data_IF_305644141114
#
_entry.id   IF_305644141114
#
_cell.length_a   1.000
_cell.length_b   1.000
_cell.length_c   1.000
_cell.angle_alpha   90.00
_cell.angle_beta   90.00
_cell.angle_gamma   90.00
#
_symmetry.space_group_name_H-M   'P 1'
#
loop_
_entity.id
_entity.type
_entity.pdbx_description
1 polymer ?
#
# COMPACT_ATOMS: atom_id res chain seq x y z
N UNK A 1 31.40 45.20 -56.63
CA UNK A 1 30.51 44.57 -57.14
C UNK A 1 30.94 42.63 -57.09
N UNK A 2 29.72 42.23 -56.78
CA UNK A 2 29.78 40.47 -56.74
C UNK A 2 30.58 39.73 -56.03
N UNK A 3 30.20 39.21 -55.14
CA UNK A 3 29.00 38.56 -54.19
C UNK A 3 29.88 37.54 -53.06
N UNK A 4 29.31 37.00 -52.29
CA UNK A 4 29.22 35.78 -51.45
C UNK A 4 28.29 35.03 -52.36
N UNK A 5 29.13 33.50 -52.36
CA UNK A 5 27.50 32.35 -52.47
C UNK A 5 27.63 31.61 -51.66
N UNK A 6 26.82 31.93 -50.62
CA UNK A 6 26.43 30.78 -49.33
C UNK A 6 25.66 29.70 -50.76
N UNK A 7 26.49 28.93 -50.11
CA UNK A 7 25.65 27.32 -50.27
C UNK A 7 24.70 26.80 -48.92
N UNK A 8 24.04 27.50 -49.53
CA UNK A 8 22.56 27.13 -48.58
C UNK A 8 22.46 24.97 -49.09
N UNK A 9 22.88 24.55 -48.55
CA UNK A 9 22.53 23.38 -48.30
C UNK A 9 20.96 23.05 -47.88
N UNK A 10 20.20 23.07 -49.20
CA UNK A 10 19.18 22.61 -48.77
C UNK A 10 18.23 21.15 -48.60
N UNK A 11 18.35 21.20 -47.15
CA UNK A 11 17.82 19.78 -46.83
C UNK A 11 16.33 19.71 -47.23
N UNK A 12 15.39 19.87 -47.93
CA UNK A 12 14.23 19.52 -48.34
C UNK A 12 13.55 18.50 -47.97
N UNK A 13 12.28 17.98 -47.68
CA UNK A 13 11.39 17.31 -46.97
C UNK A 13 11.51 15.65 -46.36
N UNK A 14 12.89 15.34 -46.65
CA UNK A 14 13.08 13.82 -46.46
C UNK A 14 13.18 13.58 -45.19
N UNK A 15 13.53 14.07 -44.12
CA UNK A 15 13.04 14.12 -42.56
C UNK A 15 11.58 13.77 -42.17
N UNK A 16 10.73 14.33 -42.91
CA UNK A 16 9.61 14.43 -42.45
C UNK A 16 8.53 13.44 -42.48
N UNK A 17 8.64 12.38 -43.56
CA UNK A 17 7.92 11.70 -44.45
C UNK A 17 8.47 9.78 -42.80
N UNK A 18 9.35 10.26 -42.45
CA UNK A 18 10.10 9.25 -41.63
C UNK A 18 9.71 9.67 -40.32
N UNK A 19 9.59 10.64 -39.55
CA UNK A 19 8.75 11.15 -38.19
C UNK A 19 7.65 10.41 -38.42
N UNK A 20 6.76 10.95 -39.23
CA UNK A 20 5.56 10.60 -39.69
C UNK A 20 5.40 8.51 -39.67
N UNK A 21 6.37 8.21 -40.46
CA UNK A 21 5.79 6.63 -40.44
C UNK A 21 6.37 6.41 -38.89
N UNK A 22 7.35 7.09 -37.99
CA UNK A 22 7.86 6.09 -37.19
C UNK A 22 6.31 6.40 -35.67
N UNK A 23 5.59 7.44 -36.11
CA UNK A 23 4.69 7.79 -35.39
C UNK A 23 3.22 7.38 -35.80
N UNK A 24 2.98 5.97 -37.12
CA UNK A 24 2.03 5.97 -37.67
C UNK A 24 2.48 4.05 -37.13
N UNK A 25 3.80 3.71 -37.27
CA UNK A 25 3.97 2.26 -36.76
C UNK A 25 3.10 1.31 -35.72
N UNK A 26 1.77 1.17 -35.90
CA UNK A 26 0.83 0.04 -35.12
C UNK A 26 2.06 0.34 -33.91
N UNK A 27 1.51 0.57 -32.73
CA UNK A 27 2.28 0.38 -31.37
C UNK A 27 2.76 -1.38 -31.98
N UNK A 28 3.58 -2.03 -31.77
CA UNK A 28 3.64 -3.17 -31.75
C UNK A 28 2.11 -4.12 -31.04
N UNK A 29 1.51 -5.14 -31.34
CA UNK A 29 0.48 -5.65 -30.81
C UNK A 29 1.25 -6.09 -29.54
N UNK A 30 2.27 -6.55 -29.50
CA UNK A 30 3.10 -6.39 -27.61
C UNK A 30 2.89 -5.71 -26.94
N UNK A 31 3.38 -4.06 -27.39
CA UNK A 31 2.97 -3.34 -26.68
C UNK A 31 2.05 -3.12 -25.97
N UNK A 32 1.04 -2.98 -27.00
CA UNK A 32 -0.81 -2.40 -26.97
C UNK A 32 -0.83 -3.93 -25.80
N UNK A 33 -0.47 -5.05 -25.90
CA UNK A 33 -1.25 -6.19 -24.98
C UNK A 33 -0.53 -5.82 -23.39
N UNK A 34 0.76 -5.70 -23.63
CA UNK A 34 1.17 -5.28 -22.43
C UNK A 34 0.98 -4.46 -21.00
N UNK A 35 0.51 -3.38 -22.01
CA UNK A 35 -0.30 -1.80 -21.18
C UNK A 35 -2.14 -2.53 -20.74
N UNK A 36 -2.16 -3.50 -21.48
CA UNK A 36 -3.26 -3.73 -20.92
C UNK A 36 -3.18 -5.43 -19.80
N UNK A 37 -2.34 -5.96 -20.04
CA UNK A 37 -2.02 -7.40 -19.00
C UNK A 37 -1.31 -6.56 -17.64
N UNK A 38 -0.58 -5.11 -17.58
CA UNK A 38 0.43 -4.90 -16.40
C UNK A 38 -1.04 -4.36 -15.21
N UNK A 39 -2.10 -3.78 -16.28
CA UNK A 39 -3.20 -3.58 -14.75
C UNK A 39 -3.84 -4.52 -14.50
N UNK A 40 -4.35 -5.34 -15.03
CA UNK A 40 -4.98 -7.04 -14.96
C UNK A 40 -4.20 -7.76 -13.77
N UNK A 41 -3.15 -7.90 -14.46
CA UNK A 41 -1.94 -8.79 -12.74
C UNK A 41 -1.75 -8.06 -12.19
N UNK A 42 -1.90 -6.19 -11.76
CA UNK A 42 -1.58 -5.93 -11.06
C UNK A 42 -3.01 -6.04 -10.17
N UNK A 43 -3.87 -6.09 -10.73
CA UNK A 43 -5.46 -5.93 -9.90
C UNK A 43 -5.65 -7.26 -8.85
N UNK A 44 -5.31 -8.40 -10.11
CA UNK A 44 -5.71 -9.78 -9.29
C UNK A 44 -4.76 -10.03 -8.53
N UNK A 45 -3.12 -9.26 -8.76
CA UNK A 45 -2.73 -9.33 -7.24
C UNK A 45 -2.62 -9.32 -6.06
N UNK A 46 -2.87 -7.85 -6.26
CA UNK A 46 -3.52 -7.18 -4.85
C UNK A 46 -4.72 -7.32 -4.16
N UNK A 47 -5.87 -7.58 -4.94
CA UNK A 47 -7.21 -7.76 -4.52
C UNK A 47 -7.02 -9.00 -4.04
N UNK A 48 -6.39 -10.11 -4.69
CA UNK A 48 -6.17 -11.81 -4.22
C UNK A 48 -5.57 -11.55 -3.14
N UNK A 49 -4.78 -10.75 -2.97
CA UNK A 49 -4.11 -10.79 -1.77
C UNK A 49 -4.68 -10.30 -0.78
N UNK A 50 -5.10 -9.05 -0.79
CA UNK A 50 -5.89 -8.08 0.29
C UNK A 50 -6.88 -9.21 0.87
N UNK A 51 -7.78 -9.81 -0.19
CA UNK A 51 -8.80 -10.26 0.33
C UNK A 51 -8.53 -11.71 0.92
N UNK A 52 -7.43 -12.36 0.65
CA UNK A 52 -6.91 -13.07 0.62
C UNK A 52 -6.27 -13.21 2.86
N UNK A 53 -5.55 -12.09 2.86
CA UNK A 53 -5.38 -11.65 4.12
C UNK A 53 -6.23 -11.11 5.03
N UNK A 54 -7.64 -10.71 4.23
CA UNK A 54 -8.32 -9.93 5.49
C UNK A 54 -9.27 -11.35 5.85
N UNK A 55 -9.37 -12.52 4.98
CA UNK A 55 -10.26 -13.57 5.32
C UNK A 55 -9.27 -14.80 6.33
N UNK A 56 -7.81 -14.43 6.02
CA UNK A 56 -6.80 -15.17 7.26
C UNK A 56 -6.57 -14.61 9.17
N UNK A 57 -7.01 -12.70 8.72
CA UNK A 57 -6.71 -12.18 10.04
C UNK A 57 -7.96 -12.16 10.52
N UNK A 58 -9.00 -12.14 9.61
CA UNK A 58 -10.31 -12.86 10.40
C UNK A 58 -10.44 -13.85 11.20
N UNK A 59 -10.13 -15.26 10.46
CA UNK A 59 -9.92 -16.36 10.94
C UNK A 59 -8.99 -16.78 12.03
N UNK A 60 -7.62 -16.41 11.81
CA UNK A 60 -6.42 -17.11 12.75
C UNK A 60 -5.83 -15.87 13.31
N UNK A 61 -6.41 -14.39 13.09
CA UNK A 61 -5.52 -13.27 14.03
C UNK A 61 -3.84 -13.51 14.34
N UNK A 62 -3.45 -14.44 12.33
CA UNK A 62 -1.96 -14.29 12.45
C UNK A 62 -1.79 -14.63 10.84
N UNK A 63 -1.45 -13.48 10.02
CA UNK A 63 -1.02 -13.70 9.00
C UNK A 63 0.23 -14.68 9.09
N UNK A 64 -0.01 -15.99 7.83
CA UNK A 64 1.37 -16.81 7.41
C UNK A 64 1.92 -16.13 6.31
N UNK A 65 3.30 -16.37 7.28
CA UNK A 65 4.55 -15.62 5.91
C UNK A 65 4.92 -16.23 4.95
N UNK A 66 3.89 -17.67 4.62
CA UNK A 66 3.44 -18.43 3.35
C UNK A 66 2.84 -17.78 2.07
N UNK A 67 2.18 -16.81 2.95
CA UNK A 67 1.26 -16.04 1.94
C UNK A 67 1.78 -14.50 1.48
N UNK A 68 2.76 -13.74 2.61
CA UNK A 68 3.42 -12.56 2.48
C UNK A 68 4.88 -12.58 1.43
N UNK A 69 5.53 -13.59 1.89
CA UNK A 69 6.57 -13.95 1.28
C UNK A 69 6.88 -14.06 -0.34
N UNK A 70 5.50 -15.27 -0.90
CA UNK A 70 5.57 -15.51 -2.36
C UNK A 70 5.19 -13.85 -2.96
N UNK A 71 4.03 -13.09 -2.60
CA UNK A 71 3.40 -12.03 -2.77
C UNK A 71 4.84 -10.88 -3.00
N UNK A 72 5.52 -10.81 -1.84
CA UNK A 72 6.87 -10.15 -1.58
C UNK A 72 7.91 -10.37 -3.03
N UNK A 73 8.39 -11.46 -3.14
CA UNK A 73 8.73 -12.18 -4.24
C UNK A 73 8.17 -11.81 -5.59
N UNK A 74 7.12 -11.81 -5.73
CA UNK A 74 6.47 -12.00 -7.43
C UNK A 74 6.08 -10.26 -7.09
N UNK A 75 6.12 -9.38 -6.20
CA UNK A 75 6.34 -7.38 -6.83
C UNK A 75 7.67 -7.56 -7.22
N UNK A 76 8.74 -7.68 -6.67
CA UNK A 76 10.24 -7.86 -7.40
C UNK A 76 9.92 -7.84 -8.46
N UNK A 77 9.45 -9.35 -8.97
CA UNK A 77 9.52 -9.87 -10.33
C UNK A 77 8.62 -8.44 -11.22
N UNK A 78 7.62 -8.79 -10.73
CA UNK A 78 6.45 -7.63 -11.61
C UNK A 78 7.12 -6.34 -12.02
N UNK A 79 7.99 -5.15 -10.84
CA UNK A 79 8.64 -4.48 -11.05
C UNK A 79 9.59 -4.35 -11.46
N UNK A 80 10.55 -5.99 -11.76
CA UNK A 80 11.73 -5.76 -12.67
C UNK A 80 11.13 -6.37 -14.58
N UNK A 81 10.13 -6.64 -14.74
CA UNK A 81 9.46 -7.12 -16.01
C UNK A 81 9.02 -6.18 -16.62
N UNK A 82 8.08 -5.08 -15.49
CA UNK A 82 6.95 -4.28 -16.59
C UNK A 82 8.04 -3.15 -16.50
N UNK A 83 8.44 -3.03 -15.40
CA UNK A 83 9.26 -1.27 -15.05
C UNK A 83 10.58 -1.03 -15.30
N UNK A 84 11.14 -2.03 -15.29
CA UNK A 84 12.55 -2.65 -15.08
C UNK A 84 13.69 -1.71 -13.78
N UNK A 85 14.46 -0.90 -14.12
CA UNK A 85 15.36 -0.48 -12.91
C UNK A 85 14.43 0.91 -12.55
N UNK A 86 13.67 1.59 -12.63
CA UNK A 86 12.93 2.50 -12.38
C UNK A 86 11.68 1.61 -11.20
N UNK A 87 11.38 0.93 -12.22
CA UNK A 87 10.54 0.27 -11.22
C UNK A 87 10.43 -0.77 -9.58
N UNK A 88 12.49 -1.59 -9.78
CA UNK A 88 12.89 -1.53 -8.76
C UNK A 88 13.49 -0.62 -7.42
N UNK A 89 13.70 0.37 -8.03
CA UNK A 89 13.97 1.42 -7.28
C UNK A 89 12.71 1.68 -6.76
N UNK A 90 12.00 2.33 -6.77
CA UNK A 90 10.29 2.54 -6.63
C UNK A 90 9.52 1.70 -5.86
N UNK A 91 9.94 0.39 -6.55
CA UNK A 91 9.28 -0.90 -5.27
C UNK A 91 10.21 -0.57 -4.12
N UNK A 92 11.70 -0.60 -4.15
CA UNK A 92 12.32 -0.56 -3.01
C UNK A 92 11.88 0.20 -2.11
N UNK A 93 12.06 1.65 -2.68
CA UNK A 93 11.31 2.96 -1.92
C UNK A 93 10.21 2.67 -0.89
N UNK A 94 9.39 1.62 -1.92
CA UNK A 94 7.68 1.31 -1.51
C UNK A 94 8.17 0.17 -0.34
N UNK A 95 8.87 -0.63 -0.45
CA UNK A 95 8.91 -1.52 0.84
C UNK A 95 9.24 -0.81 1.83
N UNK A 96 10.33 0.46 1.64
CA UNK A 96 11.28 0.96 2.56
C UNK A 96 10.06 1.97 3.94
N UNK A 97 9.48 2.25 2.96
CA UNK A 97 8.25 3.23 3.32
C UNK A 97 7.27 2.12 4.61
N UNK A 98 6.57 1.42 3.44
CA UNK A 98 5.83 0.55 4.09
C UNK A 98 6.29 -0.32 5.14
N UNK A 99 6.95 -1.31 4.84
CA UNK A 99 8.01 -2.04 6.10
C UNK A 99 8.21 -1.14 6.91
N UNK A 100 8.86 -0.17 6.75
CA UNK A 100 10.00 0.81 7.76
C UNK A 100 9.18 0.93 8.71
N UNK A 101 8.20 1.90 8.21
CA UNK A 101 6.77 3.06 8.93
C UNK A 101 6.30 1.90 10.20
N UNK A 102 5.27 0.67 9.13
CA UNK A 102 4.86 -0.40 9.91
C UNK A 102 5.83 -1.16 11.33
N UNK A 103 7.24 -1.09 10.74
CA UNK A 103 7.99 -1.79 11.89
C UNK A 103 8.72 -1.14 12.87
N UNK A 104 8.53 -0.09 12.61
CA UNK A 104 9.12 1.36 13.64
C UNK A 104 8.04 1.24 14.91
N UNK A 105 6.65 1.17 13.99
CA UNK A 105 5.54 1.06 14.76
C UNK A 105 5.14 -0.14 15.92
N UNK A 106 5.67 -1.33 15.19
CA UNK A 106 5.26 -2.89 15.73
C UNK A 106 6.62 -2.59 16.60
N UNK A 107 8.13 -1.82 16.71
CA UNK A 107 8.95 -2.01 17.95
C UNK A 107 8.11 -1.17 18.93
N UNK A 108 7.49 -0.13 18.86
CA UNK A 108 7.14 0.64 19.70
C UNK A 108 5.94 -0.38 20.58
N UNK A 109 5.34 -1.50 19.84
CA UNK A 109 4.39 -2.14 20.17
C UNK A 109 2.78 -1.81 20.24
N UNK A 110 3.00 -0.99 19.21
CA UNK A 110 1.29 -0.34 18.85
C UNK A 110 0.93 -1.06 17.69
N UNK A 111 2.28 -1.50 16.64
CA UNK A 111 1.46 -2.03 15.64
C UNK A 111 1.52 -3.70 15.87
N UNK A 112 0.85 -4.71 15.22
CA UNK A 112 1.18 -6.25 14.78
C UNK A 112 2.36 -6.74 13.78
N UNK A 113 3.42 -7.64 14.48
CA UNK A 113 4.29 -7.99 13.52
C UNK A 113 4.06 -8.27 11.93
N UNK A 114 2.35 -8.98 11.84
CA UNK A 114 1.60 -9.75 10.56
C UNK A 114 1.59 -8.71 9.85
N UNK A 115 1.06 -6.91 10.23
CA UNK A 115 0.23 -6.10 9.70
C UNK A 115 1.53 -5.35 8.81
N UNK A 116 2.54 -5.73 9.34
CA UNK A 116 3.89 -5.28 8.83
C UNK A 116 4.46 -5.57 7.51
N UNK A 117 4.22 -7.02 7.58
CA UNK A 117 4.64 -7.80 6.36
C UNK A 117 3.97 -8.07 5.71
N UNK A 118 2.32 -7.61 5.59
CA UNK A 118 1.26 -7.63 5.28
C UNK A 118 1.79 -6.54 4.11
N UNK A 119 1.59 -5.21 5.02
CA UNK A 119 1.73 -3.97 4.19
C UNK A 119 2.98 -3.70 2.96
N UNK A 120 4.63 -4.32 4.18
CA UNK A 120 5.38 -4.38 3.30
C UNK A 120 5.71 -5.00 2.04
N UNK A 121 4.54 -6.21 2.01
CA UNK A 121 4.50 -6.98 0.66
C UNK A 121 3.80 -6.47 -0.33
N UNK A 122 2.82 -5.70 0.16
CA UNK A 122 1.73 -4.72 -0.94
C UNK A 122 2.58 -3.83 -1.26
N UNK A 123 3.34 -2.79 -0.38
CA UNK A 123 4.23 -1.84 -0.55
C UNK A 123 5.72 -1.76 -1.92
N UNK A 124 5.70 -2.86 -2.40
CA UNK A 124 6.30 -3.31 -3.36
C UNK A 124 5.73 -3.34 -4.92
N UNK A 125 4.78 -3.87 -4.75
CA UNK A 125 3.74 -3.72 -6.13
C UNK A 125 3.39 -2.48 -5.98
N UNK A 126 3.27 -1.48 -5.44
CA UNK A 126 2.02 0.04 -5.51
C UNK A 126 3.50 0.39 -5.89
N UNK A 127 4.60 0.62 -5.00
CA UNK A 127 5.84 1.47 -5.17
C UNK A 127 5.31 2.53 -4.42
N UNK A 128 6.72 3.54 -4.15
CA UNK A 128 7.10 4.45 -3.28
C UNK A 128 5.86 5.68 -2.94
N UNK A 129 5.18 6.02 -4.07
CA UNK A 129 4.02 7.38 -3.95
C UNK A 129 2.68 6.65 -3.16
N UNK A 130 2.34 5.53 -4.01
CA UNK A 130 1.13 4.96 -3.66
C UNK A 130 0.97 4.22 -2.50
N UNK A 131 2.21 3.67 -1.59
CA UNK A 131 2.52 3.13 -0.19
C UNK A 131 2.10 4.58 0.69
N UNK A 132 2.88 5.46 0.23
CA UNK A 132 2.18 7.28 1.16
C UNK A 132 0.98 7.17 1.14
N UNK A 133 0.05 7.22 -0.18
CA UNK A 133 -1.19 7.65 0.25
C UNK A 133 -1.81 6.96 0.94
N UNK A 134 -1.26 5.14 0.51
CA UNK A 134 -2.50 4.36 1.34
C UNK A 134 -2.10 4.14 2.64
N UNK A 135 -0.72 4.45 2.90
CA UNK A 135 -0.19 4.57 4.80
C UNK A 135 -0.61 5.83 5.10
N UNK A 136 -0.97 7.00 4.34
CA UNK A 136 -2.16 8.38 4.87
C UNK A 136 -3.29 7.37 5.32
N UNK A 137 -4.10 7.15 4.26
CA UNK A 137 -5.20 6.87 3.83
C UNK A 137 -5.73 6.44 5.16
N UNK A 138 -5.06 4.59 5.28
CA UNK A 138 -5.49 4.15 6.39
C UNK A 138 -5.42 4.36 7.53
N UNK A 139 -4.43 4.98 7.84
CA UNK A 139 -4.29 6.04 9.04
C UNK A 139 -5.22 6.49 9.53
N UNK A 140 -5.68 7.31 8.17
CA UNK A 140 -7.08 8.42 8.84
C UNK A 140 -8.04 7.59 9.33
N UNK A 141 -8.40 6.50 8.89
CA UNK A 141 -9.38 5.42 8.79
C UNK A 141 -9.27 4.63 10.37
N UNK A 142 -7.98 4.38 10.21
CA UNK A 142 -7.80 3.73 12.03
C UNK A 142 -8.50 4.86 13.28
N UNK A 143 -8.09 5.80 12.97
CA UNK A 143 -7.63 7.16 13.94
C UNK A 143 -9.80 7.55 13.64
N UNK A 144 -10.06 7.58 12.81
CA UNK A 144 -11.83 7.59 12.75
C UNK A 144 -12.67 6.66 13.09
N UNK A 145 -12.00 5.35 12.94
CA UNK A 145 -13.07 4.38 13.26
C UNK A 145 -12.75 4.16 14.96
N UNK A 146 -11.34 4.58 15.31
CA UNK A 146 -11.29 4.26 16.74
C UNK A 146 -11.79 5.53 17.54
N UNK A 147 -12.26 6.96 16.79
CA UNK A 147 -12.74 7.91 17.79
C UNK A 147 -14.35 7.65 17.87
N UNK A 148 -15.08 6.50 16.48
CA UNK A 148 -16.36 6.62 16.50
C UNK A 148 -16.60 5.31 17.33
N UNK A 149 -15.95 4.26 17.87
CA UNK A 149 -16.06 3.51 18.31
C UNK A 149 -15.83 3.61 20.12
N UNK A 150 -15.01 4.40 20.38
CA UNK A 150 -14.81 5.40 21.98
C UNK A 150 -15.90 6.10 21.84
N UNK A 151 -16.38 6.87 20.94
CA UNK A 151 -17.60 7.95 21.26
C UNK A 151 -18.93 7.04 21.41
N UNK A 152 -19.09 5.83 20.61
CA UNK A 152 -20.35 4.68 21.15
C UNK A 152 -20.22 4.40 22.10
N UNK A 153 -19.01 3.95 22.27
CA UNK A 153 -19.33 2.95 24.12
C UNK A 153 -19.68 4.41 24.98
N UNK A 154 -19.08 5.49 24.77
CA UNK A 154 -19.37 6.64 26.08
C UNK A 154 -21.03 6.82 26.03
N UNK A 155 -21.48 6.46 24.82
CA UNK A 155 -22.75 7.51 24.69
C UNK A 155 -23.69 6.24 24.93
N UNK A 156 -23.43 4.79 24.63
CA UNK A 156 -24.13 3.78 25.15
C UNK A 156 -23.92 3.21 26.39
N UNK A 157 -22.93 3.47 26.96
CA UNK A 157 -22.66 2.78 28.37
C UNK A 157 -23.41 3.75 29.53
N UNK A 158 -23.12 4.89 29.35
CA UNK A 158 -23.53 6.22 29.86
C UNK A 158 -22.16 5.85 31.06
N UNK A 159 -22.17 7.85 31.63
CA UNK A 159 -20.65 7.41 32.41
C UNK A 159 -20.65 6.59 33.90
N UNK A 160 -21.61 6.67 33.98
CA UNK A 160 -21.98 5.63 35.26
C UNK A 160 -21.26 4.36 35.80
N UNK A 161 -21.06 3.59 34.44
CA UNK A 161 -20.84 2.21 34.39
C UNK A 161 -19.10 2.14 34.06
N UNK A 162 -18.54 3.19 33.63
CA UNK A 162 -17.46 3.95 33.10
C UNK A 162 -16.70 3.86 34.76
N UNK A 163 -17.31 4.83 35.76
CA UNK A 163 -16.66 5.52 36.70
C UNK A 163 -16.25 3.87 37.24
N UNK A 164 -17.28 2.83 37.11
CA UNK A 164 -17.27 1.28 38.18
C UNK A 164 -15.93 0.68 37.86
N UNK A 165 -15.79 0.53 36.29
CA UNK A 165 -14.40 0.03 35.46
C UNK A 165 -13.36 0.54 35.80
N UNK A 166 -13.43 1.92 36.15
CA UNK A 166 -12.09 2.99 36.32
C UNK A 166 -11.31 2.73 37.71
N UNK A 167 -12.81 2.67 38.50
CA UNK A 167 -12.82 2.15 40.37
C UNK A 167 -12.36 1.12 40.30
N UNK A 168 -12.88 0.02 39.54
CA UNK A 168 -11.90 -1.62 40.00
C UNK A 168 -10.60 -1.75 39.24
N UNK A 169 -10.38 -0.87 38.70
CA UNK A 169 -8.85 -0.82 37.74
C UNK A 169 -7.90 -0.56 39.16
N UNK A 170 -8.71 0.92 39.48
CA UNK A 170 -7.70 1.53 40.44
C UNK A 170 -7.45 0.74 41.90
N UNK A 171 -7.78 -0.47 42.05
CA UNK A 171 -7.48 -1.25 43.87
C UNK A 171 -6.18 -1.73 43.44
N UNK A 172 -5.26 -1.07 44.37
CA UNK A 172 -3.71 -1.40 43.62
C UNK A 172 -3.87 -3.32 43.57
N UNK A 173 -3.58 -3.79 42.62
CA UNK A 173 -3.00 -4.57 42.82
C UNK A 173 -1.55 -4.88 43.96
N UNK A 174 -2.18 -5.88 45.27
CA UNK A 174 -0.77 -6.10 46.31
C UNK A 174 0.56 -5.51 46.01
N UNK A 175 0.71 -4.59 47.26
CA UNK A 175 2.66 -4.36 46.74
C UNK A 175 3.04 -5.50 46.71
N UNK A 176 3.93 -6.11 45.97
CA UNK A 176 4.83 -7.13 46.03
C UNK A 176 4.71 -7.64 44.27
N UNK A 177 3.64 -7.77 43.79
CA UNK A 177 3.61 -8.65 42.58
C UNK A 177 4.38 -8.04 41.10
N UNK A 178 5.58 -8.67 41.09
CA UNK A 178 5.99 -7.94 39.47
C UNK A 178 5.09 -8.42 38.63
N UNK A 179 5.06 -7.21 38.25
CA UNK A 179 4.58 -6.61 36.70
C UNK A 179 4.43 -7.98 35.64
N UNK A 180 3.26 -8.63 35.68
CA UNK A 180 3.74 -10.36 34.86
C UNK A 180 3.75 -9.47 33.28
N UNK A 181 5.47 -9.88 33.03
CA UNK A 181 5.89 -9.62 31.48
C UNK A 181 4.06 -10.29 30.61
N UNK A 182 3.37 -8.94 30.30
CA UNK A 182 1.78 -9.92 29.64
C UNK A 182 2.74 -10.53 28.18
N UNK A 183 2.63 -11.95 28.11
CA UNK A 183 2.74 -12.29 26.99
C UNK A 183 2.35 -11.38 25.86
N UNK A 184 2.99 -11.78 24.72
CA UNK A 184 2.47 -11.23 23.16
C UNK A 184 1.10 -11.50 23.02
N UNK A 185 0.95 -12.69 23.22
CA UNK A 185 -0.08 -13.36 23.26
C UNK A 185 -1.50 -12.68 23.89
N UNK A 186 -1.65 -12.52 24.99
CA UNK A 186 -2.00 -11.37 25.73
C UNK A 186 -2.66 -9.94 25.43
N UNK A 187 -1.57 -9.32 24.92
CA UNK A 187 -1.34 -8.33 23.99
C UNK A 187 -2.43 -8.55 22.83
N UNK A 188 -2.18 -9.52 22.08
CA UNK A 188 -2.61 -9.55 20.75
C UNK A 188 -4.33 -10.14 20.80
N UNK A 189 -4.89 -11.02 21.91
CA UNK A 189 -5.63 -11.10 21.88
C UNK A 189 -6.95 -9.94 22.28
N UNK A 190 -6.06 -8.93 23.13
CA UNK A 190 -6.63 -7.44 23.17
C UNK A 190 -6.68 -6.61 21.86
N UNK A 191 -6.36 -6.98 21.14
CA UNK A 191 -6.81 -6.41 19.59
C UNK A 191 -8.00 -6.29 19.14
N UNK A 192 -8.44 -5.43 19.32
CA UNK A 192 -9.66 -4.75 18.87
C UNK A 192 -10.18 -4.87 17.28
N UNK A 193 -9.16 -4.67 16.85
CA UNK A 193 -9.00 -4.65 15.09
C UNK A 193 -7.84 -4.91 14.37
N UNK A 194 -8.30 -6.14 13.62
CA UNK A 194 -7.37 -6.68 12.26
C UNK A 194 -7.34 -5.35 11.20
N UNK A 195 -5.80 -5.09 11.68
CA UNK A 195 -4.99 -3.96 10.62
C UNK A 195 -5.76 -4.09 9.26
N UNK A 196 -5.59 -5.18 8.65
CA UNK A 196 -5.60 -5.86 7.31
C UNK A 196 -6.78 -4.92 7.02
N UNK A 197 -7.97 -4.85 7.83
CA UNK A 197 -9.20 -4.43 7.11
C UNK A 197 -9.40 -3.17 6.37
N UNK A 198 -8.65 -2.15 7.12
CA UNK A 198 -8.41 -0.49 7.07
C UNK A 198 -7.22 -0.51 5.96
N UNK A 199 -6.78 -1.06 5.62
CA UNK A 199 -5.70 -1.43 4.36
C UNK A 199 -6.42 -1.65 3.54
N UNK A 200 -7.01 -2.91 3.18
CA UNK A 200 -7.53 -3.53 2.19
C UNK A 200 -8.79 -2.24 1.57
N UNK A 201 -9.66 -1.82 2.53
CA UNK A 201 -10.34 -0.98 2.06
C UNK A 201 -9.90 0.57 1.95
N UNK A 202 -8.53 1.10 2.39
CA UNK A 202 -7.86 2.46 2.01
C UNK A 202 -7.73 1.76 0.16
N UNK A 203 -6.72 0.57 0.15
CA UNK A 203 -6.61 0.32 -1.00
C UNK A 203 -7.49 0.40 -2.22
N UNK A 204 -8.72 -0.20 -2.16
CA UNK A 204 -9.59 -0.58 -2.49
C UNK A 204 -10.36 0.96 -3.18
N UNK A 205 -10.35 1.80 -2.03
CA UNK A 205 -10.69 2.97 -1.76
C UNK A 205 -10.00 3.71 -3.03
N UNK A 206 -8.58 4.14 -2.68
CA UNK A 206 -8.22 5.04 -3.42
C UNK A 206 -7.92 4.35 -5.10
N UNK A 207 -8.27 3.01 -5.48
CA UNK A 207 -7.99 2.70 -6.90
C UNK A 207 -9.56 2.75 -7.61
N UNK A 208 -10.56 2.29 -6.57
CA UNK A 208 -11.57 3.11 -7.37
C UNK A 208 -11.97 4.81 -7.35
N UNK A 209 -11.38 5.71 -6.62
CA UNK A 209 -10.78 7.02 -6.81
C UNK A 209 -10.15 6.84 -7.88
N UNK A 210 -9.05 6.85 -8.32
CA UNK A 210 -8.21 6.31 -9.14
C UNK A 210 -8.36 6.51 -10.62
N UNK A 211 -9.94 5.12 -10.47
CA UNK A 211 -10.54 4.81 -11.95
C UNK A 211 -11.80 5.74 -12.23
N UNK A 212 -12.57 6.19 -10.91
CA UNK A 212 -13.49 7.22 -11.35
C UNK A 212 -12.47 8.59 -11.33
N UNK A 213 -11.79 9.73 -10.99
CA UNK A 213 -11.62 11.11 -10.55
C UNK A 213 -10.49 10.73 -11.17
N UNK A 214 -9.45 9.92 -11.96
CA UNK A 214 -8.16 9.58 -12.52
C UNK A 214 -7.28 10.45 -11.36
N UNK A 215 -7.38 10.74 -10.27
CA UNK A 215 -6.08 11.04 -8.88
C UNK A 215 -6.57 10.22 -8.45
N UNK A 216 -5.43 9.81 -7.47
CA UNK A 216 -3.98 9.92 -7.97
C UNK A 216 -3.95 8.81 -9.04
N UNK A 217 -3.58 9.63 -10.03
CA UNK A 217 -2.77 8.58 -11.27
C UNK A 217 -2.45 7.30 -10.95
N UNK A 218 -3.32 6.46 -11.85
CA UNK A 218 -2.90 4.44 -11.45
C UNK A 218 -1.45 3.98 -11.21
N UNK A 219 -1.12 3.18 -10.72
CA UNK A 219 0.35 2.49 -9.78
C UNK A 219 0.57 2.85 -11.01
N UNK A 220 0.23 1.95 -12.36
CA UNK A 220 1.54 1.55 -13.35
C UNK A 220 1.42 3.00 -14.88
N UNK A 221 0.84 3.59 -14.12
CA UNK A 221 0.80 5.17 -14.88
C UNK A 221 2.11 6.10 -14.66
N UNK A 222 2.76 5.70 -13.67
CA UNK A 222 3.20 6.64 -12.14
C UNK A 222 4.92 6.02 -12.49
N UNK A 223 5.55 5.10 -13.62
CA UNK A 223 6.40 4.85 -13.59
C UNK A 223 7.17 5.35 -14.68
#
# INVERSE_FOLDING_TARGET
MSTNVDTEVNQGPLNDSRSLKIQSLPQTGIEATMDQIQPVVFLVAVIGYTVAATIWDQKFYKIPNKLTLPMFFAGWIYQGVFDQFSGLATGGLGFLVGFGVLFLLWMIGTAGGGDVKLFGALSVWMGFKWSLYILIVSTFIVVLVTICIVIGNVLMIGPKRMKKKMLATGKPTKAGEKRKVETVEAKQQRRIMAYALPIALATWGLLAMAYTVNWPPLPWTLI
#
